data_IF_191324561880
#
_entry.id   IF_191324561880
#
_cell.length_a   1.000
_cell.length_b   1.000
_cell.length_c   1.000
_cell.angle_alpha   90.00
_cell.angle_beta   90.00
_cell.angle_gamma   90.00
#
_symmetry.space_group_name_H-M   'P 1'
#
loop_
_entity.id
_entity.type
_entity.pdbx_description
1 polymer ?
#
# COMPACT_ATOMS: atom_id res chain seq x y z
N UNK A 1 10.95 2.28 -41.38
CA UNK A 1 11.11 2.37 -40.40
C UNK A 1 9.69 2.48 -39.23
N UNK A 2 8.83 1.63 -39.69
CA UNK A 2 7.40 2.04 -39.05
C UNK A 2 6.90 0.94 -38.13
N UNK A 3 8.39 0.32 -37.41
CA UNK A 3 7.82 -1.06 -36.53
C UNK A 3 7.08 -0.80 -35.16
N UNK A 4 7.13 1.05 -34.90
CA UNK A 4 6.81 1.17 -33.87
C UNK A 4 5.53 2.30 -33.74
N UNK A 5 4.84 2.14 -34.77
CA UNK A 5 3.85 3.25 -35.44
C UNK A 5 2.36 2.49 -35.05
N UNK A 6 1.37 3.12 -33.95
CA UNK A 6 0.03 2.62 -33.31
C UNK A 6 0.43 1.73 -32.49
N UNK A 7 1.61 1.50 -31.55
CA UNK A 7 1.44 0.91 -30.33
C UNK A 7 0.89 2.28 -29.19
N UNK A 8 1.46 3.32 -29.35
CA UNK A 8 0.97 4.52 -28.16
C UNK A 8 -0.30 4.53 -28.25
N UNK A 9 -1.13 4.56 -29.57
CA UNK A 9 -2.61 4.78 -29.55
C UNK A 9 -3.29 3.62 -29.28
N UNK A 10 -2.80 2.55 -29.49
CA UNK A 10 -3.46 1.25 -29.49
C UNK A 10 -3.16 1.44 -27.43
N UNK A 11 -2.29 1.60 -27.20
CA UNK A 11 -2.10 1.69 -25.61
C UNK A 11 -3.07 2.46 -25.09
N UNK A 12 -2.91 4.09 -25.01
CA UNK A 12 -3.91 4.84 -24.61
C UNK A 12 -5.34 4.63 -25.03
N UNK A 13 -5.89 3.46 -25.94
CA UNK A 13 -7.21 3.29 -26.04
C UNK A 13 -7.88 1.94 -25.06
N UNK A 14 -6.33 0.96 -25.15
CA UNK A 14 -6.89 0.12 -24.04
C UNK A 14 -7.08 0.25 -22.77
N UNK A 15 -6.22 1.37 -22.31
CA UNK A 15 -6.04 2.30 -20.81
C UNK A 15 -7.23 3.06 -20.52
N UNK A 16 -7.96 3.86 -21.89
CA UNK A 16 -8.75 4.35 -21.61
C UNK A 16 -10.17 4.12 -22.38
N UNK A 17 -10.59 2.58 -22.62
CA UNK A 17 -11.66 2.04 -23.27
C UNK A 17 -12.59 3.17 -24.19
N UNK A 18 -11.45 3.86 -24.64
CA UNK A 18 -12.09 5.01 -25.66
C UNK A 18 -11.33 5.80 -26.45
N UNK A 19 -11.63 5.66 -27.64
CA UNK A 19 -11.05 6.60 -28.68
C UNK A 19 -10.95 8.05 -28.71
N UNK A 20 -12.07 8.43 -27.93
CA UNK A 20 -11.86 10.01 -27.49
C UNK A 20 -11.09 10.12 -26.19
N UNK A 21 -11.27 9.61 -25.38
CA UNK A 21 -10.14 9.97 -24.00
C UNK A 21 -9.29 9.61 -24.82
N UNK A 22 -8.20 8.54 -25.48
CA UNK A 22 -6.82 8.36 -26.18
C UNK A 22 -6.81 9.81 -26.73
N UNK A 23 -7.23 10.39 -27.94
CA UNK A 23 -6.75 11.20 -28.74
C UNK A 23 -6.75 12.48 -28.10
N UNK A 24 -7.42 12.75 -26.73
CA UNK A 24 -7.44 14.15 -25.87
C UNK A 24 -5.70 13.89 -25.11
N UNK A 25 -5.18 12.59 -24.63
CA UNK A 25 -4.50 12.00 -23.84
C UNK A 25 -3.38 12.87 -24.92
N UNK A 26 -3.17 11.73 -26.03
CA UNK A 26 -2.36 12.09 -26.99
C UNK A 26 -1.91 13.06 -27.88
N UNK A 27 -2.85 13.65 -27.40
CA UNK A 27 -3.04 15.41 -28.42
C UNK A 27 -3.14 15.25 -29.76
N UNK A 28 -4.24 14.21 -30.37
CA UNK A 28 -4.21 14.14 -31.74
C UNK A 28 -5.64 13.61 -32.54
N UNK A 29 -5.75 14.09 -33.21
CA UNK A 29 -7.35 14.00 -33.59
C UNK A 29 -7.71 12.04 -33.35
N UNK A 30 -8.89 12.13 -33.42
CA UNK A 30 -9.70 10.40 -32.68
C UNK A 30 -9.44 9.75 -34.53
N UNK A 31 -9.80 10.11 -35.21
CA UNK A 31 -9.65 10.32 -36.69
C UNK A 31 -8.11 9.25 -37.06
N UNK A 32 -7.45 9.65 -36.41
CA UNK A 32 -5.60 9.66 -35.92
C UNK A 32 -5.43 8.39 -35.46
N UNK A 33 -5.91 8.65 -34.76
CA UNK A 33 -5.88 7.61 -33.42
C UNK A 33 -6.53 5.92 -33.94
N UNK A 34 -7.75 6.01 -34.65
CA UNK A 34 -8.30 5.03 -35.10
C UNK A 34 -7.48 4.51 -36.55
N UNK A 35 -6.74 5.50 -37.20
CA UNK A 35 -6.12 4.84 -38.44
C UNK A 35 -5.01 4.36 -38.11
N UNK A 36 -4.31 4.85 -36.98
CA UNK A 36 -2.92 4.33 -36.30
C UNK A 36 -3.09 2.60 -35.83
N UNK A 37 -4.43 2.76 -34.93
CA UNK A 37 -5.03 1.00 -34.48
C UNK A 37 -5.36 0.45 -35.75
N UNK A 38 -6.10 0.96 -36.68
CA UNK A 38 -6.13 0.05 -37.81
C UNK A 38 -5.13 -0.28 -38.05
N UNK A 39 -4.13 0.62 -38.42
CA UNK A 39 -2.98 0.22 -39.45
C UNK A 39 -2.45 -0.68 -38.37
N UNK A 40 -1.61 -0.93 -37.13
CA UNK A 40 -1.08 -1.33 -36.40
C UNK A 40 -1.87 -3.10 -36.92
N UNK A 41 -3.15 -2.90 -36.16
CA UNK A 41 -3.78 -4.41 -36.26
C UNK A 41 -3.89 -5.13 -37.48
N UNK A 42 -3.80 -4.17 -38.65
CA UNK A 42 -3.75 -4.81 -40.21
C UNK A 42 -2.33 -5.05 -40.49
N UNK A 43 -1.16 -4.84 -39.71
CA UNK A 43 0.37 -5.10 -39.55
C UNK A 43 0.68 -6.37 -38.66
N UNK A 44 -0.34 -6.40 -37.90
CA UNK A 44 -0.18 -7.75 -36.85
C UNK A 44 -1.02 -8.66 -37.37
N UNK A 45 -1.98 -8.46 -38.73
CA UNK A 45 -2.77 -9.49 -38.97
C UNK A 45 -3.92 -10.36 -37.81
N UNK A 46 -3.86 -9.06 -36.49
CA UNK A 46 -4.34 -9.82 -35.70
C UNK A 46 -5.32 -8.45 -35.18
N UNK A 47 -6.59 -9.01 -34.77
CA UNK A 47 -7.52 -7.62 -34.37
C UNK A 47 -6.92 -7.84 -32.35
N UNK A 48 -6.66 -6.62 -31.64
CA UNK A 48 -6.56 -6.14 -30.93
C UNK A 48 -8.07 -5.59 -29.96
N UNK A 49 -8.89 -5.23 -30.45
CA UNK A 49 -9.70 -4.97 -30.05
C UNK A 49 -11.45 -4.74 -30.51
N UNK A 50 -12.37 -4.63 -29.73
CA UNK A 50 -13.36 -5.05 -30.13
C UNK A 50 -14.04 -4.15 -29.69
N UNK A 51 -14.52 -3.13 -31.14
CA UNK A 51 -15.41 -2.24 -31.48
C UNK A 51 -16.20 -2.20 -31.70
N UNK A 52 -17.05 -1.70 -30.64
CA UNK A 52 -19.15 -1.29 -31.07
C UNK A 52 -19.01 0.37 -30.56
N UNK A 53 -20.50 0.66 -31.17
CA UNK A 53 -20.34 2.20 -31.21
C UNK A 53 -21.03 2.93 -29.48
N UNK A 54 -20.97 1.83 -28.68
CA UNK A 54 -20.80 2.36 -27.23
C UNK A 54 -19.71 1.85 -26.15
N UNK A 55 -18.94 0.89 -26.83
CA UNK A 55 -17.47 0.54 -25.90
C UNK A 55 -16.49 0.19 -26.63
N UNK A 56 -15.55 0.29 -26.44
CA UNK A 56 -14.20 -0.53 -26.85
C UNK A 56 -13.66 -1.09 -25.48
N UNK A 57 -13.12 -2.78 -26.13
CA UNK A 57 -12.93 -3.78 -25.15
C UNK A 57 -11.58 -4.26 -25.94
N UNK A 58 -10.70 -4.98 -24.94
CA UNK A 58 -9.80 -5.92 -25.87
C UNK A 58 -10.23 -7.11 -25.84
N UNK A 59 -9.34 -7.59 -27.16
CA UNK A 59 -9.47 -9.28 -27.29
C UNK A 59 -8.57 -9.87 -26.40
N UNK A 60 -8.74 -11.12 -26.34
CA UNK A 60 -7.60 -11.96 -25.72
C UNK A 60 -6.34 -12.02 -26.12
N UNK A 61 -6.05 -11.20 -27.38
CA UNK A 61 -4.33 -11.31 -28.20
C UNK A 61 -4.16 -9.46 -27.59
N UNK A 62 -5.37 -9.21 -27.57
CA UNK A 62 -5.24 -7.48 -27.59
C UNK A 62 -4.35 -7.42 -25.82
N UNK A 63 -5.40 -8.06 -24.92
CA UNK A 63 -4.66 -8.47 -23.51
C UNK A 63 -3.15 -8.64 -23.59
N UNK A 64 -3.02 -9.81 -24.45
CA UNK A 64 -1.38 -10.47 -24.29
C UNK A 64 -0.48 -9.21 -24.86
N UNK A 65 -0.85 -9.11 -26.15
CA UNK A 65 0.16 -7.57 -26.76
C UNK A 65 -0.02 -6.29 -25.70
N UNK A 66 -1.20 -6.03 -25.83
CA UNK A 66 -0.87 -4.64 -24.52
C UNK A 66 -0.41 -4.68 -23.54
N UNK A 67 0.47 -6.24 -22.21
CA UNK A 67 1.11 -6.14 -21.77
C UNK A 67 2.20 -6.04 -22.49
N UNK A 68 2.96 -6.41 -23.54
CA UNK A 68 4.00 -6.21 -23.77
C UNK A 68 4.47 -5.34 -24.34
N UNK A 69 3.55 -4.04 -25.05
CA UNK A 69 3.78 -2.92 -25.26
C UNK A 69 4.07 -1.96 -24.27
N UNK A 70 2.94 -2.29 -23.32
CA UNK A 70 3.40 -1.39 -21.77
C UNK A 70 4.82 -1.67 -21.24
N UNK A 71 4.79 -2.68 -21.39
CA UNK A 71 6.07 -2.75 -20.61
C UNK A 71 6.74 -1.91 -21.66
N UNK A 72 7.93 -2.27 -22.95
CA UNK A 72 8.02 -1.20 -23.57
C UNK A 72 7.84 -0.20 -23.54
N UNK A 73 6.97 0.42 -23.51
CA UNK A 73 6.83 2.08 -23.33
C UNK A 73 7.30 2.29 -21.81
N UNK A 74 6.83 1.59 -21.18
CA UNK A 74 7.37 1.45 -19.50
C UNK A 74 8.77 1.63 -20.37
N UNK A 75 9.92 1.00 -20.31
CA UNK A 75 10.77 1.31 -21.05
C UNK A 75 11.71 1.91 -21.90
N UNK A 76 10.88 2.66 -22.86
CA UNK A 76 11.20 3.89 -22.95
C UNK A 76 11.21 5.04 -22.08
N UNK A 77 10.32 5.37 -21.14
CA UNK A 77 9.69 6.30 -20.55
C UNK A 77 11.10 6.09 -19.14
N UNK A 78 11.29 4.90 -19.06
CA UNK A 78 12.59 4.06 -18.67
C UNK A 78 14.09 5.28 -19.17
N UNK A 79 14.41 4.60 -20.29
CA UNK A 79 15.77 5.26 -20.65
C UNK A 79 15.44 6.95 -20.80
N UNK A 80 14.76 7.39 -21.03
CA UNK A 80 14.24 9.17 -20.51
C UNK A 80 14.36 9.28 -19.74
N UNK A 81 13.86 8.74 -18.71
CA UNK A 81 14.22 8.64 -17.28
C UNK A 81 15.33 8.81 -17.01
N UNK A 82 16.20 7.72 -17.31
CA UNK A 82 17.38 7.91 -17.15
C UNK A 82 18.15 8.47 -17.43
N UNK A 83 18.46 9.68 -19.03
CA UNK A 83 18.61 10.37 -19.47
C UNK A 83 18.44 11.87 -18.02
N UNK A 84 17.64 11.36 -17.66
CA UNK A 84 17.10 12.58 -16.57
C UNK A 84 18.33 12.24 -15.44
N UNK A 85 18.30 11.46 -14.88
CA UNK A 85 18.40 10.93 -13.67
C UNK A 85 20.10 11.11 -13.72
N UNK A 86 20.41 11.35 -14.97
CA UNK A 86 22.46 12.08 -15.12
C UNK A 86 22.28 13.65 -14.43
N UNK A 87 20.82 13.96 -13.99
CA UNK A 87 21.13 15.27 -12.87
C UNK A 87 20.73 14.79 -11.47
N UNK A 88 20.47 13.52 -11.17
CA UNK A 88 20.06 13.52 -9.99
C UNK A 88 18.17 13.76 -8.81
N UNK A 89 17.87 14.87 -9.62
CA UNK A 89 16.87 15.44 -9.33
C UNK A 89 15.77 14.24 -9.10
N UNK A 90 14.78 13.98 -8.53
CA UNK A 90 13.12 13.54 -8.67
C UNK A 90 12.33 14.23 -9.48
N UNK A 91 11.80 13.75 -10.18
CA UNK A 91 10.50 14.02 -10.66
C UNK A 91 9.33 13.11 -11.20
N UNK A 92 8.19 14.29 -11.31
CA UNK A 92 7.21 13.13 -11.99
C UNK A 92 6.28 12.70 -10.89
N UNK A 93 5.24 12.07 -11.46
CA UNK A 93 4.01 10.99 -10.14
C UNK A 93 4.46 10.04 -9.65
N UNK A 94 4.80 10.23 -8.16
CA UNK A 94 5.33 8.41 -7.33
C UNK A 94 3.86 8.17 -6.80
N UNK A 95 3.50 7.09 -7.85
CA UNK A 95 2.45 6.51 -6.78
C UNK A 95 2.55 5.71 -6.00
N UNK A 96 1.71 5.83 -4.75
CA UNK A 96 2.04 5.48 -3.24
C UNK A 96 0.56 4.57 -2.78
N UNK A 97 1.15 3.45 -1.70
CA UNK A 97 -0.40 3.16 -0.86
C UNK A 97 0.54 2.21 0.54
N UNK A 98 -0.56 3.10 1.44
CA UNK A 98 -0.15 2.86 2.72
C UNK A 98 -1.26 1.86 3.78
N UNK A 99 -1.01 1.75 4.73
CA UNK A 99 -1.97 1.15 5.69
C UNK A 99 -2.76 2.59 6.53
N UNK A 100 -4.19 2.62 6.54
CA UNK A 100 -4.96 4.20 6.77
C UNK A 100 -4.16 4.79 8.52
N UNK A 101 -4.24 3.93 9.15
CA UNK A 101 -3.94 4.58 10.48
C UNK A 101 -2.60 4.97 10.80
N UNK A 102 -1.42 4.29 10.21
CA UNK A 102 -0.01 3.94 9.77
C UNK A 102 0.50 5.43 8.66
N UNK A 103 -0.46 6.03 7.93
CA UNK A 103 -0.19 6.45 6.53
C UNK A 103 -0.86 8.22 7.10
N UNK A 104 -1.72 8.17 7.70
CA UNK A 104 -2.27 9.55 8.36
C UNK A 104 -1.13 9.90 9.49
N UNK A 105 -1.11 9.07 10.35
CA UNK A 105 -0.04 9.51 11.53
C UNK A 105 1.30 9.76 11.20
N UNK A 106 2.27 8.58 10.04
CA UNK A 106 3.45 8.57 10.32
C UNK A 106 3.72 8.77 8.33
N UNK A 107 2.98 8.25 7.85
CA UNK A 107 3.52 8.49 6.31
C UNK A 107 3.21 9.76 5.30
N UNK A 108 2.07 10.27 5.94
CA UNK A 108 1.59 11.13 4.92
C UNK A 108 2.63 12.72 5.49
N UNK A 109 3.08 13.40 6.98
CA UNK A 109 3.44 13.98 7.34
C UNK A 109 4.83 13.76 6.78
N UNK A 110 5.19 13.05 6.66
CA UNK A 110 6.87 12.55 5.82
C UNK A 110 6.69 12.88 4.33
N UNK A 111 5.76 12.70 3.67
CA UNK A 111 5.17 13.09 2.31
C UNK A 111 5.35 13.97 2.02
N UNK A 112 4.45 15.20 3.12
CA UNK A 112 4.63 16.38 2.89
C UNK A 112 5.72 17.31 3.01
N UNK A 113 6.98 16.02 3.91
CA UNK A 113 8.27 16.92 3.88
C UNK A 113 8.99 16.91 2.60
N UNK A 114 8.59 16.11 2.40
CA UNK A 114 9.51 15.04 0.85
C UNK A 114 8.98 16.12 -0.19
N UNK A 115 7.86 16.47 -0.53
CA UNK A 115 7.20 17.22 -1.44
C UNK A 115 7.75 18.69 -1.48
N UNK A 116 7.88 19.26 -0.11
CA UNK A 116 8.86 20.67 0.10
C UNK A 116 10.34 20.25 -0.31
N UNK A 117 10.47 19.53 0.01
CA UNK A 117 12.23 19.28 -0.37
C UNK A 117 11.99 19.07 -1.95
N UNK A 118 11.24 18.32 -2.27
CA UNK A 118 11.15 18.00 -4.16
C UNK A 118 10.26 18.83 -5.34
N UNK A 119 10.07 19.91 -5.55
CA UNK A 119 8.87 20.53 -5.66
C UNK A 119 8.04 20.16 -7.31
N UNK A 120 9.21 19.33 -7.77
CA UNK A 120 8.94 19.16 -8.84
C UNK A 120 8.55 17.26 -9.39
N UNK A 121 7.99 16.84 -7.89
CA UNK A 121 7.46 15.30 -7.73
C UNK A 121 6.28 15.87 -7.31
N UNK A 122 5.35 15.05 -7.91
CA UNK A 122 3.69 15.09 -7.10
C UNK A 122 3.88 13.36 -6.61
N UNK A 123 2.57 13.23 -5.87
CA UNK A 123 2.35 11.82 -4.73
C UNK A 123 1.22 11.55 -5.17
N UNK A 124 0.71 10.41 -5.25
CA UNK A 124 -0.76 9.81 -5.68
C UNK A 124 -1.05 8.81 -4.74
N UNK A 125 -1.17 9.30 -3.62
CA UNK A 125 -1.59 8.37 -2.26
C UNK A 125 -2.65 7.70 -2.06
N UNK A 126 -3.07 6.43 -2.15
CA UNK A 126 -4.29 5.74 -1.71
C UNK A 126 -3.84 5.02 -0.22
N UNK A 127 -4.64 5.38 0.62
CA UNK A 127 -4.40 5.18 2.06
C UNK A 127 -5.56 3.41 2.38
N UNK A 128 -5.06 2.81 2.36
CA UNK A 128 -5.95 1.52 2.56
C UNK A 128 -5.44 0.05 3.01
N UNK A 129 -6.32 -0.51 3.91
CA UNK A 129 -5.63 -1.48 4.62
C UNK A 129 -5.91 -3.13 3.74
N UNK A 130 -6.52 -2.83 2.61
CA UNK A 130 -6.74 -3.73 1.63
C UNK A 130 -5.01 -4.10 0.89
N UNK A 131 -4.95 -5.55 0.93
CA UNK A 131 -3.93 -5.59 0.26
C UNK A 131 -4.17 -5.36 -1.61
N UNK A 132 -3.56 -4.34 -2.15
CA UNK A 132 -3.58 -4.22 -3.67
C UNK A 132 -2.65 -4.81 -4.34
N UNK A 133 -2.59 -5.42 -5.57
CA UNK A 133 -1.05 -6.11 -6.16
C UNK A 133 -1.06 -4.49 -7.00
N UNK A 134 0.51 -4.57 -6.56
CA UNK A 134 1.13 -3.02 -6.78
C UNK A 134 1.30 -3.29 -8.15
N UNK A 135 1.79 -4.30 -8.93
CA UNK A 135 2.31 -4.47 -10.63
C UNK A 135 0.96 -3.63 -11.38
N UNK A 136 -0.02 -4.28 -10.99
CA UNK A 136 -1.63 -4.19 -11.83
C UNK A 136 -2.02 -2.76 -11.61
N UNK A 137 -2.01 -2.52 -10.30
CA UNK A 137 -1.99 -0.70 -10.06
C UNK A 137 -1.64 0.36 -10.81
N UNK A 138 -0.02 0.12 -11.08
CA UNK A 138 0.78 0.82 -11.10
C UNK A 138 1.58 1.92 -10.44
N UNK A 139 1.48 1.04 -8.91
CA UNK A 139 1.87 1.36 -7.67
C UNK A 139 3.38 0.95 -7.95
N UNK A 140 3.62 2.54 -7.69
CA UNK A 140 5.31 2.77 -7.38
C UNK A 140 6.19 2.30 -6.47
N UNK A 141 5.59 2.49 -4.88
CA UNK A 141 5.78 2.11 -3.74
C UNK A 141 4.80 2.18 -2.81
N UNK A 142 5.00 0.84 -1.88
CA UNK A 142 3.97 -0.20 -1.01
C UNK A 142 4.33 0.46 0.08
N UNK A 143 3.83 0.47 1.19
CA UNK A 143 4.40 0.88 3.09
C UNK A 143 3.39 -0.67 3.53
N UNK A 144 3.68 -1.67 4.04
CA UNK A 144 3.04 -2.58 4.26
C UNK A 144 3.15 -3.03 5.72
N UNK A 145 3.05 -3.67 7.17
CA UNK A 145 3.39 -4.14 7.75
C UNK A 145 3.37 -5.40 8.33
N UNK A 146 4.19 -5.76 9.38
CA UNK A 146 4.03 -7.29 9.50
C UNK A 146 4.56 -8.42 8.88
N UNK A 147 4.23 -9.96 8.53
CA UNK A 147 4.91 -10.70 7.99
C UNK A 147 4.13 -10.75 6.44
N UNK A 148 5.44 -10.74 5.69
CA UNK A 148 5.17 -10.24 4.01
C UNK A 148 4.66 -11.92 3.76
N UNK A 149 4.12 -12.10 2.44
CA UNK A 149 3.86 -13.09 1.42
C UNK A 149 4.80 -12.81 0.59
N UNK A 150 5.77 -14.35 0.45
CA UNK A 150 6.59 -14.05 -0.53
C UNK A 150 6.26 -13.53 -1.96
N UNK A 151 6.25 -12.80 -2.53
CA UNK A 151 6.98 -12.07 -3.88
C UNK A 151 8.31 -12.13 -4.32
N UNK A 152 7.76 -11.29 -5.50
CA UNK A 152 8.60 -10.81 -6.85
C UNK A 152 9.32 -9.44 -6.18
N UNK A 153 8.34 -9.21 -5.12
CA UNK A 153 8.84 -7.15 -4.36
C UNK A 153 10.19 -7.07 -4.07
N UNK A 154 10.99 -6.10 -3.90
CA UNK A 154 11.81 -5.69 -3.02
C UNK A 154 11.17 -5.26 -2.12
N UNK A 155 11.70 -6.12 -0.83
CA UNK A 155 11.45 -5.80 0.73
C UNK A 155 12.32 -4.88 1.25
N UNK A 156 12.26 -3.42 1.34
CA UNK A 156 12.97 -2.50 2.57
C UNK A 156 12.88 -2.78 4.16
N UNK A 157 12.79 -3.43 4.88
CA UNK A 157 12.47 -2.67 6.08
C UNK A 157 12.86 -0.87 6.64
N UNK A 158 11.93 -0.05 6.94
CA UNK A 158 12.17 1.00 7.66
C UNK A 158 11.75 1.55 8.51
N UNK A 159 11.09 0.75 9.36
CA UNK A 159 10.83 0.80 11.06
C UNK A 159 10.12 -0.17 11.55
N UNK A 160 9.74 -0.28 12.20
CA UNK A 160 9.08 -1.88 13.42
C UNK A 160 7.76 -0.37 13.81
N UNK A 161 6.89 -1.92 14.29
CA UNK A 161 5.88 -1.38 15.62
C UNK A 161 6.16 -2.57 16.47
N UNK A 162 5.29 -2.15 17.32
CA UNK A 162 5.12 -2.84 18.57
C UNK A 162 3.44 -3.07 18.91
N UNK A 163 3.06 -4.36 19.79
CA UNK A 163 1.72 -4.20 19.63
C UNK A 163 1.79 -4.43 21.30
N UNK A 164 0.44 -3.99 21.95
CA UNK A 164 0.45 -3.71 23.35
C UNK A 164 -0.65 -4.41 23.60
N UNK A 165 -0.85 -5.26 24.53
CA UNK A 165 -2.23 -5.44 25.21
C UNK A 165 -2.51 -4.78 26.30
N UNK A 166 -3.79 -4.09 26.57
CA UNK A 166 -3.75 -3.06 27.39
C UNK A 166 -5.26 -2.65 27.65
N UNK A 167 -5.65 -2.43 28.96
CA UNK A 167 -6.89 -1.40 28.97
C UNK A 167 -7.02 -0.18 30.29
N UNK A 168 -8.01 0.63 30.91
CA UNK A 168 -8.21 1.94 31.08
C UNK A 168 -7.75 1.12 32.35
N UNK A 169 -7.47 1.83 33.15
CA UNK A 169 -7.12 2.00 34.83
C UNK A 169 -8.53 1.51 35.10
N UNK A 170 -9.82 2.30 34.95
CA UNK A 170 -10.83 1.64 35.53
C UNK A 170 -11.64 0.35 35.39
N UNK A 171 -11.34 -0.50 34.33
CA UNK A 171 -11.77 -1.39 33.60
C UNK A 171 -10.60 -2.99 34.48
N UNK A 172 -9.28 -2.41 34.59
CA UNK A 172 -8.52 -3.20 35.28
C UNK A 172 -8.57 -3.49 36.95
N UNK A 173 -9.64 -2.31 37.25
CA UNK A 173 -9.53 -1.86 38.84
C UNK A 173 -10.79 -2.72 39.25
N UNK A 174 -11.80 -2.82 38.75
CA UNK A 174 -12.69 -3.69 38.12
C UNK A 174 -13.05 -5.08 37.83
N UNK A 175 -12.08 -5.95 37.30
CA UNK A 175 -12.20 -7.07 36.75
C UNK A 175 -10.39 -7.77 36.98
N UNK A 176 -9.81 -6.78 37.42
CA UNK A 176 -8.54 -7.45 37.98
C UNK A 176 -7.57 -7.01 36.50
N UNK A 177 -6.02 -7.47 36.90
CA UNK A 177 -5.16 -7.16 35.91
C UNK A 177 -4.88 -8.67 35.43
N UNK A 178 -4.80 -8.91 34.00
CA UNK A 178 -4.46 -10.44 33.71
C UNK A 178 -3.06 -10.58 33.84
N UNK A 179 -2.54 -11.73 34.42
CA UNK A 179 -1.25 -12.07 34.72
C UNK A 179 -0.24 -13.07 33.64
N UNK A 180 -1.10 -13.83 33.48
CA UNK A 180 -1.29 -14.99 32.56
C UNK A 180 -2.07 -15.10 31.35
N UNK A 181 -1.76 -15.85 30.11
CA UNK A 181 -2.48 -16.26 28.71
C UNK A 181 -4.19 -16.38 29.51
N UNK A 182 -4.10 -17.43 30.03
CA UNK A 182 -5.17 -18.10 30.66
C UNK A 182 -6.10 -17.70 31.34
N UNK A 183 -6.09 -16.73 31.47
CA UNK A 183 -6.40 -15.33 32.25
C UNK A 183 -7.69 -14.03 31.47
N UNK A 184 -6.92 -14.08 29.89
CA UNK A 184 -7.77 -13.68 28.93
C UNK A 184 -9.55 -14.28 28.63
N UNK A 185 -9.58 -15.57 28.99
CA UNK A 185 -11.10 -15.94 29.36
C UNK A 185 -11.62 -15.42 29.96
N UNK A 186 -11.41 -15.17 31.06
CA UNK A 186 -12.62 -13.94 31.82
C UNK A 186 -12.32 -12.70 31.70
N UNK A 187 -11.64 -12.17 30.49
CA UNK A 187 -12.07 -11.03 30.90
C UNK A 187 -12.75 -10.65 29.13
N UNK A 188 -13.46 -9.11 28.89
CA UNK A 188 -13.88 -8.86 28.19
C UNK A 188 -12.86 -8.68 26.61
N UNK A 189 -12.18 -9.47 26.00
CA UNK A 189 -11.54 -8.52 24.49
C UNK A 189 -12.06 -8.61 23.69
N UNK A 190 -11.26 -7.18 23.35
CA UNK A 190 -12.07 -5.99 22.10
C UNK A 190 -11.27 -6.87 20.69
N UNK A 191 -12.73 -7.34 19.91
CA UNK A 191 -11.95 -8.36 18.33
C UNK A 191 -11.53 -7.76 17.52
N UNK A 192 -10.73 -7.49 16.67
CA UNK A 192 -10.24 -6.54 15.43
C UNK A 192 -10.69 -7.46 14.70
N UNK A 193 -9.83 -7.51 13.07
CA UNK A 193 -10.41 -7.94 11.45
C UNK A 193 -9.76 -9.55 11.89
N UNK A 194 -8.78 -9.84 12.98
CA UNK A 194 -8.95 -11.27 13.53
C UNK A 194 -9.73 -11.28 14.75
N UNK A 195 -10.16 -12.79 14.68
CA UNK A 195 -10.68 -13.19 16.11
C UNK A 195 -9.87 -13.82 17.58
N UNK A 196 -8.60 -13.60 16.92
CA UNK A 196 -7.30 -14.27 17.88
C UNK A 196 -6.20 -12.99 17.74
N UNK A 197 -5.55 -12.93 19.18
CA UNK A 197 -4.39 -12.06 19.16
C UNK A 197 -2.68 -12.83 19.43
N UNK A 198 -2.04 -12.27 19.26
CA UNK A 198 -0.57 -13.14 18.94
C UNK A 198 0.67 -12.69 20.18
N UNK A 199 1.05 -13.64 20.42
CA UNK A 199 2.10 -13.78 21.60
C UNK A 199 3.15 -14.41 21.47
N UNK A 200 3.98 -14.43 22.12
CA UNK A 200 5.77 -14.98 22.76
C UNK A 200 5.27 -15.57 23.92
N UNK A 201 5.34 -17.14 24.21
CA UNK A 201 5.45 -17.71 25.30
C UNK A 201 6.61 -18.85 25.14
N UNK A 202 7.51 -18.62 25.82
CA UNK A 202 8.76 -19.57 25.92
C UNK A 202 9.15 -19.64 24.84
N UNK A 203 9.28 -18.56 24.32
CA UNK A 203 10.09 -18.42 22.69
C UNK A 203 9.38 -18.54 21.75
N UNK A 204 8.17 -19.02 21.88
CA UNK A 204 7.35 -19.37 20.51
C UNK A 204 6.12 -18.81 20.10
N UNK A 205 5.22 -18.88 19.37
CA UNK A 205 4.67 -17.81 18.80
C UNK A 205 3.17 -18.68 19.34
N UNK A 206 2.67 -18.24 19.74
CA UNK A 206 1.18 -18.24 20.65
C UNK A 206 -0.21 -17.63 19.51
N UNK A 207 -0.90 -17.78 19.07
CA UNK A 207 -2.52 -17.35 18.76
C UNK A 207 -3.24 -17.94 19.67
N UNK A 208 -4.00 -16.99 20.15
CA UNK A 208 -5.03 -17.32 21.06
C UNK A 208 -6.41 -16.41 20.18
N UNK A 209 -7.15 -17.60 20.45
CA UNK A 209 -8.91 -17.04 19.79
C UNK A 209 -9.47 -16.28 21.02
N UNK A 210 -10.10 -15.57 20.68
CA UNK A 210 -10.25 -13.83 21.92
C UNK A 210 -11.87 -14.00 22.04
N UNK A 211 -12.36 -13.41 22.99
CA UNK A 211 -14.09 -13.37 22.97
C UNK A 211 -14.31 -11.94 23.84
N UNK A 212 -15.17 -11.63 22.83
CA UNK A 212 -15.76 -10.07 23.65
C UNK A 212 -16.83 -9.85 22.85
N UNK A 213 -17.37 -8.43 23.30
CA UNK A 213 -18.88 -8.14 23.39
C UNK A 213 -18.15 -7.13 21.80
N UNK A 214 -17.82 -6.35 21.28
CA UNK A 214 -17.19 -5.72 20.52
C UNK A 214 -15.81 -6.36 19.39
N UNK A 215 -17.05 -6.39 18.11
CA UNK A 215 -15.59 -6.09 16.81
C UNK A 215 -15.87 -5.15 16.00
N UNK A 216 -14.67 -4.53 15.73
CA UNK A 216 -14.56 -3.15 14.99
C UNK A 216 -13.05 -3.52 14.04
N UNK A 217 -13.64 -3.06 12.52
CA UNK A 217 -12.26 -3.11 11.59
C UNK A 217 -11.03 -1.78 11.96
N UNK A 218 -11.40 -0.91 12.68
CA UNK A 218 -10.79 -0.23 13.01
C UNK A 218 -10.00 -0.14 14.87
N UNK A 219 -8.87 0.34 14.42
CA UNK A 219 -7.65 0.70 16.09
C UNK A 219 -8.63 2.18 16.57
N UNK A 220 -9.26 2.93 15.56
CA UNK A 220 -9.34 3.97 16.85
C UNK A 220 -10.82 3.61 17.11
N UNK A 221 -11.42 2.86 16.77
CA UNK A 221 -12.79 2.37 17.33
C UNK A 221 -12.77 1.41 18.61
N UNK A 222 -11.50 0.74 18.47
CA UNK A 222 -11.48 -0.35 19.68
C UNK A 222 -10.76 0.45 20.78
N UNK A 223 -9.61 1.51 20.39
CA UNK A 223 -8.68 2.55 21.02
C UNK A 223 -10.10 2.94 22.26
N UNK A 224 -11.04 3.72 21.80
CA UNK A 224 -12.06 4.76 21.98
C UNK A 224 -12.59 3.90 22.95
N UNK A 225 -13.14 2.15 22.96
CA UNK A 225 -13.68 1.34 23.41
C UNK A 225 -12.87 0.91 24.86
N UNK A 226 -11.41 0.81 24.83
CA UNK A 226 -10.91 0.25 25.81
C UNK A 226 -10.46 1.77 26.83
N UNK A 227 -10.21 2.67 26.25
CA UNK A 227 -10.56 4.25 27.49
C UNK A 227 -12.05 4.18 28.21
N UNK A 228 -13.05 3.63 27.32
CA UNK A 228 -14.23 3.65 28.25
C UNK A 228 -14.43 2.75 28.94
N UNK A 229 -13.04 1.57 29.24
CA UNK A 229 -13.09 0.86 30.07
C UNK A 229 -14.07 -0.34 29.43
N UNK A 230 -14.51 -0.68 28.38
CA UNK A 230 -15.31 -1.99 27.97
C UNK A 230 -14.47 -3.19 28.09
N UNK A 231 -12.92 -3.21 27.68
CA UNK A 231 -12.55 -4.48 27.81
C UNK A 231 -10.97 -4.14 27.24
N UNK A 232 -9.98 -5.38 27.33
CA UNK A 232 -8.83 -5.30 26.72
C UNK A 232 -8.75 -4.84 25.44
N UNK A 233 -7.64 -4.52 24.55
CA UNK A 233 -7.52 -4.84 23.26
C UNK A 233 -5.68 -5.00 22.92
N UNK A 234 -5.54 -5.67 21.94
CA UNK A 234 -4.01 -5.88 21.61
C UNK A 234 -4.15 -4.75 20.54
N UNK A 235 -3.60 -3.44 20.45
CA UNK A 235 -3.22 -2.76 19.29
C UNK A 235 -2.19 -2.21 19.29
N UNK A 236 -1.44 -1.52 18.22
CA UNK A 236 -0.34 -1.09 18.03
C UNK A 236 -0.14 0.22 18.74
N UNK A 237 1.28 0.40 19.16
CA UNK A 237 1.64 1.62 19.70
C UNK A 237 1.22 2.85 18.96
N UNK A 238 0.88 2.91 17.64
CA UNK A 238 0.81 4.03 17.24
C UNK A 238 -0.28 4.55 17.30
N UNK A 239 -1.77 3.68 17.86
CA UNK A 239 -2.86 4.14 18.39
C UNK A 239 -2.97 4.47 19.69
N UNK A 240 -2.28 3.85 20.58
CA UNK A 240 -1.83 3.88 21.96
C UNK A 240 -1.14 4.39 22.79
N UNK A 241 -0.26 4.97 22.13
CA UNK A 241 1.27 4.87 22.54
C UNK A 241 1.04 6.00 23.54
N UNK A 242 0.16 7.37 23.10
CA UNK A 242 0.08 8.71 23.89
C UNK A 242 -0.68 8.74 25.10
N UNK A 243 -1.96 7.54 24.92
CA UNK A 243 -2.34 7.15 26.12
C UNK A 243 -2.18 6.28 27.04
N UNK A 244 -0.85 5.64 26.99
CA UNK A 244 -0.03 4.56 27.57
C UNK A 244 0.65 5.97 28.34
N UNK A 245 1.12 6.86 27.41
CA UNK A 245 2.24 7.52 28.42
C UNK A 245 1.29 8.39 29.05
N UNK A 246 0.19 9.05 29.18
CA UNK A 246 -0.83 9.73 29.26
C UNK A 246 -1.39 8.88 31.00
N UNK A 247 -1.00 7.37 31.22
CA UNK A 247 -2.05 6.90 32.48
C UNK A 247 -2.94 6.16 32.12
N UNK A 248 -3.47 7.00 30.48
CA UNK A 248 -5.28 7.00 30.47
C UNK A 248 -5.62 5.13 30.26
N UNK A 249 -4.20 4.68 29.57
CA UNK A 249 -4.54 3.18 29.38
C UNK A 249 -2.83 2.70 30.18
N UNK A 250 -2.89 0.87 30.11
CA UNK A 250 -2.75 0.60 31.11
C UNK A 250 -1.73 -0.80 30.40
N UNK A 251 -0.63 -1.14 30.23
CA UNK A 251 -0.13 -2.05 29.50
C UNK A 251 0.25 -3.42 30.32
N UNK A 252 -1.00 -4.48 29.64
CA UNK A 252 -0.47 -5.61 30.55
C UNK A 252 0.22 -6.72 29.67
N UNK A 253 0.20 -7.87 30.80
CA UNK A 253 1.35 -9.32 29.76
C UNK A 253 2.35 -8.96 28.83
N UNK A 254 2.59 -7.95 29.31
CA UNK A 254 3.92 -7.48 28.71
C UNK A 254 5.04 -8.79 28.57
N UNK A 255 5.34 -9.82 29.55
CA UNK A 255 5.73 -10.92 29.06
C UNK A 255 5.47 -11.45 28.26
N UNK A 256 4.50 -11.53 27.46
CA UNK A 256 3.95 -12.19 26.37
C UNK A 256 3.88 -11.57 25.17
N UNK A 257 4.45 -10.52 25.87
CA UNK A 257 4.41 -9.54 24.01
C UNK A 257 4.91 -9.92 22.66
N UNK A 258 4.32 -9.76 21.97
CA UNK A 258 4.79 -10.13 20.57
C UNK A 258 6.30 -9.40 19.95
N UNK A 259 7.17 -10.22 19.03
CA UNK A 259 8.04 -9.71 18.62
C UNK A 259 7.36 -8.53 18.12
N UNK A 260 8.55 -6.98 17.74
CA UNK A 260 8.21 -5.76 16.80
C UNK A 260 8.14 -6.28 15.14
N UNK A 261 6.84 -5.98 14.61
CA UNK A 261 6.20 -6.36 13.76
C UNK A 261 7.43 -5.20 12.58
N UNK A 262 7.53 -5.82 11.47
CA UNK A 262 8.10 -5.10 10.63
C UNK A 262 7.01 -3.76 9.97
N UNK A 263 7.84 -2.94 9.28
CA UNK A 263 7.56 -1.78 8.33
C UNK A 263 8.00 -1.62 7.25
N UNK A 264 7.75 -2.25 6.35
CA UNK A 264 8.51 -2.64 4.95
C UNK A 264 7.92 -1.18 3.94
N UNK A 265 9.00 -0.54 3.15
CA UNK A 265 8.47 -0.27 1.96
C UNK A 265 9.19 -1.41 0.64
N UNK A 266 8.13 -1.77 -0.26
CA UNK A 266 7.69 -2.42 -1.10
C UNK A 266 7.79 -2.01 -2.27
N UNK A 267 8.96 -2.37 -3.18
CA UNK A 267 8.56 -1.76 -4.67
C UNK A 267 8.79 -3.10 -5.41
N UNK A 268 8.49 -2.95 -6.95
CA UNK A 268 8.80 -3.53 -8.05
C UNK A 268 10.50 -3.98 -8.17
N UNK A 269 10.78 -5.32 -8.93
CA UNK A 269 11.97 -5.31 -8.80
C UNK A 269 12.42 -5.10 -10.17
N UNK A 270 12.80 -3.22 -10.59
CA UNK A 270 13.19 -3.02 -11.75
C UNK A 270 14.88 -3.06 -11.84
N UNK A 271 15.63 -2.70 -12.96
CA UNK A 271 16.99 -2.85 -13.14
C UNK A 271 17.72 -1.68 -12.57
N UNK A 272 16.50 -0.55 -12.69
CA UNK A 272 17.19 0.81 -11.94
C UNK A 272 16.05 1.17 -11.57
N UNK A 273 16.16 1.67 -10.17
CA UNK A 273 14.65 1.87 -9.13
C UNK A 273 14.90 3.71 -9.48
N UNK A 274 13.85 3.82 -9.54
CA UNK A 274 13.44 5.11 -9.88
C UNK A 274 14.30 6.00 -9.32
N UNK A 275 15.00 7.36 -9.34
CA UNK A 275 15.36 8.44 -8.07
C UNK A 275 14.01 8.88 -7.23
N UNK A 276 12.87 8.93 -7.52
CA UNK A 276 11.68 9.26 -6.22
C UNK A 276 11.56 8.49 -5.47
N UNK A 277 11.68 7.02 -5.92
CA UNK A 277 11.38 6.08 -4.93
C UNK A 277 12.58 5.79 -3.79
N UNK A 278 13.22 5.58 -4.50
CA UNK A 278 15.39 5.60 -4.14
C UNK A 278 14.53 6.97 -2.51
N UNK A 279 14.55 7.71 -3.31
CA UNK A 279 14.85 9.24 -2.14
C UNK A 279 13.28 9.02 -1.08
N UNK A 280 12.34 9.13 -2.08
CA UNK A 280 11.51 8.78 -0.88
C UNK A 280 11.58 7.60 0.56
N UNK A 281 11.83 6.39 -0.25
CA UNK A 281 12.37 5.04 0.68
C UNK A 281 13.65 5.80 1.78
N UNK A 282 14.27 6.49 1.62
CA UNK A 282 15.30 7.15 2.21
C UNK A 282 14.89 8.12 3.17
N UNK A 283 14.09 8.83 2.72
CA UNK A 283 13.12 9.72 3.85
C UNK A 283 12.14 9.08 4.39
N UNK A 284 12.01 8.06 4.38
CA UNK A 284 10.78 7.49 5.31
C UNK A 284 11.87 6.72 6.39
N UNK A 285 12.86 5.91 5.83
CA UNK A 285 14.43 5.01 6.73
C UNK A 285 15.03 5.93 7.56
N UNK A 286 14.57 7.77 7.38
CA UNK A 286 15.42 8.72 8.49
C UNK A 286 14.09 9.01 9.20
N UNK A 287 13.07 9.39 8.84
CA UNK A 287 11.99 10.25 9.94
C UNK A 287 11.31 8.78 10.44
N UNK A 288 11.12 7.93 9.77
CA UNK A 288 10.17 6.83 11.06
C UNK A 288 11.10 6.60 12.46
N UNK A 289 10.07 6.06 13.33
CA UNK A 289 10.47 5.89 14.31
C UNK A 289 11.09 4.26 14.61
#
# INVERSE_FOLDING_TARGET
MHEWEGVSEFVAVAETESFTQASKRLGISTAQVSRQVGSLEQRLDTKLLYRTTRKVSLTEEGHLYYRHCRQVLDGLEEAERALSSLRGLPQGVLRMTAPVAYGEKYIMPIVNDFLLAYPNVEVDITLTNRQVRLVDAGIDLAIRIGKLADSSLIAKRVSQRINYVCASPDYLKRFGEPHSLSELSQHNCLIGNHDYWRFIEQGRERQLKIKGNLRCNTGHGLRDAALKGLGLVQLPNYYIGQDLKAGLLVSVLNAYQEPNEGVWALYPQNRHLSPKVKLMVEFLGRALP
#
